data_IF_991507521656
#
_entry.id   IF_991507521656
#
_cell.length_a   1.000
_cell.length_b   1.000
_cell.length_c   1.000
_cell.angle_alpha   90.00
_cell.angle_beta   90.00
_cell.angle_gamma   90.00
#
_symmetry.space_group_name_H-M   'P 1'
#
loop_
_entity.id
_entity.type
_entity.pdbx_description
1 polymer ?
#
# COMPACT_ATOMS: atom_id res chain seq x y z
N UNK A 1 -13.86 7.85 -6.60
CA UNK A 1 -15.00 6.91 -5.51
C UNK A 1 -16.31 6.49 -6.30
N UNK A 2 -15.95 5.22 -6.01
CA UNK A 2 -17.14 4.14 -6.91
C UNK A 2 -18.42 3.73 -5.84
N UNK A 3 -19.87 4.67 -6.03
CA UNK A 3 -20.76 4.90 -5.26
C UNK A 3 -21.90 3.63 -5.60
N UNK A 4 -22.49 3.09 -5.31
CA UNK A 4 -23.69 2.06 -5.47
C UNK A 4 -24.55 3.19 -6.06
N UNK A 5 -25.86 2.93 -6.75
CA UNK A 5 -27.15 3.26 -7.36
C UNK A 5 -27.81 3.87 -6.12
N UNK A 6 -28.08 3.38 -5.11
CA UNK A 6 -28.61 3.91 -3.48
C UNK A 6 -27.89 4.72 -2.80
N UNK A 7 -26.45 4.64 -2.93
CA UNK A 7 -25.49 5.57 -2.27
C UNK A 7 -25.56 7.20 -3.01
N UNK A 8 -25.27 6.89 -4.36
CA UNK A 8 -25.82 7.99 -5.08
C UNK A 8 -26.74 8.81 -5.12
N UNK A 9 -28.08 7.97 -4.52
CA UNK A 9 -29.47 8.74 -4.29
C UNK A 9 -29.62 9.53 -2.94
N UNK A 10 -28.88 8.87 -1.95
CA UNK A 10 -28.64 9.53 -0.78
C UNK A 10 -27.68 10.95 -0.61
N UNK A 11 -26.44 10.52 -1.88
CA UNK A 11 -26.04 12.19 -1.99
C UNK A 11 -26.41 13.09 -1.85
N UNK A 12 -27.47 12.60 -3.45
CA UNK A 12 -28.15 13.70 -3.91
C UNK A 12 -29.08 14.20 -3.05
N UNK A 13 -29.93 13.58 -2.43
CA UNK A 13 -30.56 14.02 -1.67
C UNK A 13 -30.11 14.84 -0.34
N UNK A 14 -28.93 14.61 0.44
CA UNK A 14 -28.53 15.75 0.83
C UNK A 14 -27.80 16.68 0.59
N UNK A 15 -27.57 16.72 -0.71
CA UNK A 15 -27.22 17.90 -1.47
C UNK A 15 -29.23 18.72 -1.75
N UNK A 16 -29.68 18.25 -1.82
CA UNK A 16 -31.24 19.01 -2.37
C UNK A 16 -32.14 19.82 -0.86
N UNK A 17 -31.14 19.03 0.21
CA UNK A 17 -31.75 19.59 1.65
C UNK A 17 -31.06 21.26 1.58
N UNK A 18 -29.58 20.57 1.70
CA UNK A 18 -28.85 21.85 1.81
C UNK A 18 -29.32 23.03 1.02
N UNK A 19 -29.76 22.30 -0.24
CA UNK A 19 -30.11 23.63 -1.48
C UNK A 19 -31.54 24.07 -0.84
N UNK A 20 -32.39 23.76 -0.66
CA UNK A 20 -34.07 24.04 0.03
C UNK A 20 -33.33 25.10 0.91
N UNK A 21 -32.74 24.70 2.15
CA UNK A 21 -32.29 25.16 3.02
C UNK A 21 -31.97 26.74 2.60
N UNK A 22 -31.09 26.58 1.88
CA UNK A 22 -30.10 27.71 1.40
C UNK A 22 -31.32 28.49 0.70
N UNK A 23 -32.24 28.22 -0.13
CA UNK A 23 -33.28 28.77 -0.82
C UNK A 23 -34.29 29.49 -0.13
N UNK A 24 -34.43 29.26 1.08
CA UNK A 24 -35.65 29.56 2.45
C UNK A 24 -35.60 30.72 2.87
N UNK A 25 -35.99 31.71 3.43
CA UNK A 25 -35.29 33.06 3.76
C UNK A 25 -34.74 32.39 5.31
N UNK A 26 -33.49 33.50 5.28
CA UNK A 26 -32.73 32.67 6.83
C UNK A 26 -33.31 33.72 7.86
N UNK A 27 -33.34 32.64 8.77
CA UNK A 27 -33.94 32.49 10.09
C UNK A 27 -32.94 32.40 11.14
N UNK A 28 -32.76 32.52 11.96
CA UNK A 28 -32.16 32.13 13.59
C UNK A 28 -31.31 30.88 13.38
N UNK A 29 -31.73 29.80 13.14
CA UNK A 29 -31.57 28.62 12.89
C UNK A 29 -30.96 28.05 11.33
N UNK A 30 -31.04 28.62 10.08
CA UNK A 30 -30.60 28.32 8.68
C UNK A 30 -29.21 27.84 8.79
N UNK A 31 -28.34 29.26 9.23
CA UNK A 31 -26.90 28.54 9.43
C UNK A 31 -26.50 26.85 10.51
N UNK A 32 -27.51 26.66 11.32
CA UNK A 32 -27.50 25.52 12.15
C UNK A 32 -27.40 24.50 11.36
N UNK A 33 -28.63 24.43 10.79
CA UNK A 33 -29.23 23.53 9.85
C UNK A 33 -28.82 23.03 8.55
N UNK A 34 -28.06 23.83 7.75
CA UNK A 34 -27.22 23.92 7.29
C UNK A 34 -25.71 23.00 7.68
N UNK A 35 -25.28 23.56 8.81
CA UNK A 35 -23.94 22.91 8.86
C UNK A 35 -24.50 21.53 9.56
N UNK A 36 -25.54 21.11 10.30
CA UNK A 36 -25.77 19.73 10.61
C UNK A 36 -26.58 18.76 9.37
N UNK A 37 -26.73 19.06 8.15
CA UNK A 37 -27.11 18.45 6.52
C UNK A 37 -25.83 18.00 5.83
N UNK A 38 -24.35 19.94 5.94
CA UNK A 38 -22.95 19.15 5.80
C UNK A 38 -22.69 18.34 6.53
N UNK A 39 -22.59 18.37 7.89
CA UNK A 39 -22.22 17.41 8.73
C UNK A 39 -22.79 15.65 8.27
N UNK A 40 -23.97 15.61 8.16
CA UNK A 40 -24.43 13.58 7.65
C UNK A 40 -23.74 13.89 6.06
N UNK A 41 -23.95 14.63 5.71
CA UNK A 41 -23.08 14.43 4.22
C UNK A 41 -21.29 14.08 4.34
N UNK A 42 -20.81 14.56 5.12
CA UNK A 42 -19.38 14.10 5.33
C UNK A 42 -19.11 12.89 6.01
N UNK A 43 -20.20 12.36 7.17
CA UNK A 43 -20.47 10.93 7.69
C UNK A 43 -20.63 10.11 6.54
N UNK A 44 -21.70 10.18 5.76
CA UNK A 44 -21.92 9.54 4.34
C UNK A 44 -20.84 9.02 3.37
N UNK A 45 -19.91 10.52 3.02
CA UNK A 45 -19.04 10.23 1.92
C UNK A 45 -17.28 8.89 3.11
N UNK A 46 -17.61 9.64 4.12
CA UNK A 46 -16.95 8.71 5.26
C UNK A 46 -17.48 7.32 5.18
N UNK A 47 -17.99 7.25 5.37
CA UNK A 47 -19.08 5.74 5.63
C UNK A 47 -18.88 5.09 3.91
N UNK A 48 -18.73 5.69 3.05
CA UNK A 48 -18.84 5.27 1.67
C UNK A 48 -17.52 4.56 0.98
N UNK A 49 -16.41 5.72 1.67
CA UNK A 49 -14.84 5.08 1.60
C UNK A 49 -14.74 4.07 2.41
N UNK A 50 -15.26 3.74 3.94
CA UNK A 50 -14.73 2.70 4.64
C UNK A 50 -15.14 1.28 4.15
N UNK A 51 -16.83 1.21 3.80
CA UNK A 51 -17.43 0.77 3.02
C UNK A 51 -16.68 -0.19 2.33
N UNK A 52 -15.97 0.62 0.98
CA UNK A 52 -15.09 -0.33 0.02
C UNK A 52 -14.04 -1.15 0.91
N UNK A 53 -13.56 -1.04 1.68
CA UNK A 53 -12.82 -2.00 2.30
C UNK A 53 -13.69 -2.98 3.02
N UNK A 54 -14.91 -2.89 4.09
CA UNK A 54 -15.73 -3.97 4.40
C UNK A 54 -16.22 -5.09 3.62
N UNK A 55 -16.75 -4.60 2.58
CA UNK A 55 -17.63 -5.54 1.56
C UNK A 55 -16.55 -6.45 0.81
N UNK A 56 -15.27 -5.74 0.87
CA UNK A 56 -14.43 -6.37 -0.14
C UNK A 56 -13.43 -7.52 0.72
N UNK A 57 -13.23 -7.56 2.03
CA UNK A 57 -12.35 -8.67 2.65
C UNK A 57 -12.04 -9.67 2.09
N UNK A 58 -13.03 -10.44 1.35
CA UNK A 58 -12.55 -11.56 0.48
C UNK A 58 -11.60 -11.00 -0.64
N UNK A 59 -12.08 -10.09 -1.65
CA UNK A 59 -11.42 -9.26 -2.48
C UNK A 59 -10.07 -8.66 -2.07
N UNK A 60 -9.60 -8.40 -0.94
CA UNK A 60 -8.61 -7.43 -0.11
C UNK A 60 -7.64 -8.47 -0.05
N UNK A 61 -7.71 -9.89 0.75
CA UNK A 61 -7.26 -11.04 0.79
C UNK A 61 -6.40 -11.35 -0.94
N UNK A 62 -7.50 -11.61 -1.96
CA UNK A 62 -6.59 -12.07 -3.12
C UNK A 62 -6.19 -10.72 -3.39
N UNK A 63 -6.15 -9.74 -3.52
CA UNK A 63 -5.37 -8.70 -3.74
C UNK A 63 -3.71 -8.64 -3.12
N UNK A 64 -3.94 -8.97 -1.69
CA UNK A 64 -2.43 -9.07 -1.18
C UNK A 64 -2.21 -10.32 -1.58
N UNK A 65 -2.80 -11.63 -1.76
CA UNK A 65 -2.08 -12.89 -2.30
C UNK A 65 -1.88 -12.42 -3.88
N UNK A 66 -2.20 -11.52 -5.01
CA UNK A 66 -1.72 -11.13 -6.10
C UNK A 66 -0.54 -10.01 -6.16
N UNK A 67 -0.31 -10.00 -4.67
CA UNK A 67 0.43 -8.53 -4.52
C UNK A 67 2.02 -10.06 -3.81
N UNK A 68 1.53 -11.04 -3.08
CA UNK A 68 2.86 -11.67 -2.80
C UNK A 68 3.25 -12.62 -3.98
N UNK A 69 2.41 -12.72 -4.73
CA UNK A 69 2.68 -13.80 -6.57
C UNK A 69 3.65 -12.27 -7.14
N UNK A 70 2.63 -11.77 -7.60
CA UNK A 70 3.64 -10.72 -8.76
C UNK A 70 4.87 -10.29 -7.90
N UNK A 71 5.05 -10.26 -6.67
CA UNK A 71 6.55 -9.53 -6.00
C UNK A 71 7.25 -11.06 -6.30
N UNK A 72 6.77 -12.01 -5.88
CA UNK A 72 7.34 -13.59 -6.30
C UNK A 72 7.92 -13.45 -7.68
N UNK A 73 7.21 -13.48 -8.46
CA UNK A 73 7.06 -13.59 -10.17
C UNK A 73 8.34 -12.52 -10.35
N UNK A 74 8.07 -11.27 -9.98
CA UNK A 74 9.20 -10.19 -10.55
C UNK A 74 10.54 -10.78 -10.43
N UNK A 75 10.93 -11.33 -9.36
CA UNK A 75 12.24 -11.64 -9.24
C UNK A 75 12.78 -12.95 -9.94
N UNK A 76 11.42 -13.87 -9.46
CA UNK A 76 11.42 -15.19 -10.65
C UNK A 76 12.24 -15.10 -11.97
N UNK A 77 11.43 -14.37 -12.60
CA UNK A 77 11.45 -13.90 -13.58
C UNK A 77 12.58 -13.14 -14.37
N UNK A 78 13.52 -12.80 -13.60
CA UNK A 78 14.64 -11.93 -13.75
C UNK A 78 14.52 -9.96 -13.42
N UNK A 79 13.19 -9.96 -13.51
CA UNK A 79 12.94 -8.45 -13.63
C UNK A 79 13.66 -7.32 -12.76
N UNK A 80 14.57 -8.14 -11.72
CA UNK A 80 15.04 -7.99 -10.37
C UNK A 80 16.34 -6.77 -11.15
N UNK A 81 16.50 -7.12 -12.58
CA UNK A 81 17.39 -6.31 -12.82
C UNK A 81 17.69 -4.93 -13.91
N UNK A 82 15.76 -5.05 -14.19
CA UNK A 82 15.17 -4.47 -14.69
C UNK A 82 14.81 -2.62 -13.35
N UNK A 83 15.13 -3.22 -12.15
CA UNK A 83 14.88 -2.32 -11.26
C UNK A 83 14.23 -2.81 -9.95
N UNK A 84 14.45 -1.70 -8.69
CA UNK A 84 13.51 -2.32 -7.73
C UNK A 84 12.40 -1.81 -8.10
N UNK A 85 11.60 -2.94 -7.48
CA UNK A 85 9.96 -2.42 -7.71
C UNK A 85 9.23 -1.87 -6.94
N UNK A 86 8.08 -1.02 -7.58
CA UNK A 86 7.74 0.44 -6.88
C UNK A 86 6.20 0.02 -6.63
N UNK A 87 5.41 0.76 -5.17
CA UNK A 87 4.24 1.05 -5.20
C UNK A 87 3.33 0.45 -6.21
N UNK A 88 3.75 1.60 -7.27
CA UNK A 88 2.78 1.86 -8.53
C UNK A 88 2.85 0.45 -9.92
N UNK A 89 3.78 0.03 -9.72
CA UNK A 89 3.69 -1.48 -10.70
C UNK A 89 3.00 -1.95 -9.88
N UNK A 90 3.12 -2.89 -8.46
CA UNK A 90 1.98 -3.20 -8.25
C UNK A 90 0.37 -3.19 -8.04
N UNK A 91 0.16 -1.99 -7.75
CA UNK A 91 -0.80 -1.36 -7.78
C UNK A 91 -1.54 -1.38 -9.41
N UNK A 92 -0.78 -1.59 -9.96
CA UNK A 92 -1.40 -1.70 -12.01
C UNK A 92 -1.79 -3.25 -12.22
N UNK A 93 -0.74 -3.54 -11.76
CA UNK A 93 -1.04 -5.61 -11.85
C UNK A 93 -2.66 -5.51 -11.06
N UNK A 94 -2.75 -5.05 -10.06
CA UNK A 94 -4.55 -5.27 -9.08
C UNK A 94 -5.37 -4.48 -9.98
N UNK A 95 -4.78 -3.55 -10.92
CA UNK A 95 -6.11 -2.40 -11.25
C UNK A 95 -6.60 -1.26 -9.90
N UNK A 96 -5.58 -0.98 -9.28
CA UNK A 96 -5.78 -0.23 -8.38
C UNK A 96 -4.96 1.30 -8.35
N UNK A 97 -5.50 2.55 -8.07
CA UNK A 97 -4.90 3.52 -7.64
C UNK A 97 -3.65 3.44 -6.67
N UNK A 98 -2.30 3.83 -6.93
CA UNK A 98 -1.52 3.60 -5.75
C UNK A 98 -1.86 4.25 -4.57
N UNK A 99 -2.49 4.66 -4.54
CA UNK A 99 -3.20 5.63 -3.05
C UNK A 99 -3.81 4.52 -2.48
N UNK A 100 -4.89 4.48 -3.08
CA UNK A 100 -5.85 3.26 -2.65
C UNK A 100 -5.37 2.01 -2.03
N UNK A 101 -3.94 1.24 -3.20
CA UNK A 101 -3.70 0.22 -2.75
C UNK A 101 -2.81 0.11 -1.52
N UNK A 102 -2.06 1.39 -1.31
CA UNK A 102 -1.56 1.95 0.01
C UNK A 102 -2.00 1.76 1.11
N UNK A 103 -3.75 2.27 1.16
CA UNK A 103 -4.32 2.72 2.30
C UNK A 103 -4.81 0.94 2.48
N UNK A 104 -5.11 0.19 1.17
CA UNK A 104 -5.76 -0.96 1.41
C UNK A 104 -4.49 -2.13 2.72
N UNK A 105 -3.11 -2.02 1.82
CA UNK A 105 -1.76 -3.10 2.07
C UNK A 105 -2.13 -2.49 3.83
N UNK A 106 -2.12 -1.61 4.11
CA UNK A 106 -1.44 -0.57 5.70
C UNK A 106 -2.91 -1.00 6.46
N UNK A 107 -4.34 -0.93 5.74
CA UNK A 107 -5.58 -1.58 6.58
C UNK A 107 -5.80 -3.02 7.21
N UNK A 108 -5.32 -4.06 6.10
CA UNK A 108 -4.85 -5.45 6.66
C UNK A 108 -3.99 -5.57 6.99
N UNK A 109 -2.28 -5.11 6.58
CA UNK A 109 -1.31 -5.68 7.39
C UNK A 109 -0.78 -4.61 8.26
N UNK A 110 -1.36 -3.32 8.52
CA UNK A 110 -0.52 -2.33 9.58
C UNK A 110 0.65 -1.92 9.10
N UNK A 111 1.37 -2.26 7.83
CA UNK A 111 2.26 -1.82 7.40
C UNK A 111 1.95 -1.23 6.20
N UNK A 112 2.64 0.09 6.08
CA UNK A 112 2.70 0.76 4.22
C UNK A 112 3.64 -0.69 3.54
N UNK A 113 2.61 -0.21 2.54
CA UNK A 113 2.93 -1.20 0.66
C UNK A 113 4.51 -1.03 0.25
N UNK A 114 5.25 0.18 0.82
CA UNK A 114 7.07 0.25 0.50
C UNK A 114 7.76 -0.33 1.67
N UNK A 115 6.91 -0.78 3.05
CA UNK A 115 7.43 -1.06 3.48
C UNK A 115 7.30 -2.94 3.75
N UNK A 116 6.24 -3.51 3.21
CA UNK A 116 6.13 -4.89 2.78
C UNK A 116 7.16 -5.48 1.98
N UNK A 117 7.49 -4.11 0.49
CA UNK A 117 8.00 -4.35 -0.70
C UNK A 117 9.62 -4.09 -0.05
N UNK A 118 9.67 -3.62 0.80
CA UNK A 118 11.45 -3.14 1.26
C UNK A 118 11.68 -4.76 2.13
N UNK A 119 10.56 -5.52 2.62
CA UNK A 119 10.79 -6.35 3.32
C UNK A 119 10.82 -7.82 2.93
N UNK A 120 10.20 -8.15 1.66
CA UNK A 120 10.66 -9.02 0.72
C UNK A 120 11.60 -8.79 -0.18
N UNK A 121 11.91 -7.67 -0.39
CA UNK A 121 13.26 -7.64 -1.07
C UNK A 121 14.29 -7.83 -0.49
N UNK A 122 14.43 -7.81 1.11
CA UNK A 122 15.18 -8.22 1.95
C UNK A 122 15.36 -9.72 2.34
N UNK A 123 14.16 -10.15 2.27
CA UNK A 123 14.20 -11.95 2.54
C UNK A 123 14.83 -12.01 1.14
N UNK A 124 14.74 -12.00 -0.32
CA UNK A 124 15.30 -12.53 -1.24
C UNK A 124 16.84 -12.20 -1.17
N UNK A 125 17.08 -11.09 -0.64
CA UNK A 125 18.24 -10.86 -0.50
C UNK A 125 19.23 -12.13 0.53
N UNK A 126 18.52 -11.99 2.09
CA UNK A 126 18.75 -12.90 2.52
C UNK A 126 18.99 -14.38 2.19
N UNK A 127 17.95 -14.96 1.18
CA UNK A 127 18.16 -16.11 0.52
C UNK A 127 19.12 -16.17 -0.17
N UNK A 128 19.39 -15.01 -1.26
CA UNK A 128 20.59 -14.98 -2.59
C UNK A 128 22.32 -15.09 -1.49
N UNK A 129 21.84 -14.28 -0.37
CA UNK A 129 23.26 -13.51 0.85
C UNK A 129 23.55 -15.67 1.36
N UNK A 130 22.88 -16.45 1.42
CA UNK A 130 23.10 -17.60 2.36
C UNK A 130 23.22 -18.74 1.14
N UNK A 131 22.57 -18.46 -0.22
CA UNK A 131 22.66 -19.52 -0.85
C UNK A 131 23.96 -19.19 -1.92
N UNK A 132 25.14 -18.16 -1.88
CA UNK A 132 26.17 -17.80 -2.71
C UNK A 132 27.10 -16.95 -1.77
N UNK A 133 28.06 -17.17 -2.41
CA UNK A 133 29.42 -16.40 -2.34
C UNK A 133 30.18 -15.43 -2.79
N UNK A 134 28.51 -14.76 -3.27
CA UNK A 134 28.70 -13.38 -4.43
C UNK A 134 28.76 -12.81 -3.63
N UNK A 135 29.55 -11.52 -4.13
CA UNK A 135 29.56 -10.33 -3.61
C UNK A 135 28.66 -9.14 -3.32
N UNK A 136 28.27 -8.92 -2.23
CA UNK A 136 27.74 -7.45 -1.75
C UNK A 136 26.90 -6.53 -2.85
N UNK A 137 28.03 -6.20 -3.62
CA UNK A 137 27.61 -5.39 -4.81
C UNK A 137 26.68 -6.01 -6.07
N UNK A 138 27.26 -7.49 -6.36
CA UNK A 138 26.49 -8.20 -7.33
C UNK A 138 24.78 -8.63 -6.73
N UNK A 139 24.52 -8.74 -5.41
CA UNK A 139 23.36 -9.05 -4.50
C UNK A 139 22.54 -8.13 -4.76
N UNK A 140 23.07 -6.72 -4.57
CA UNK A 140 22.32 -5.69 -4.93
C UNK A 140 22.21 -5.08 -6.20
N UNK A 141 22.92 -5.85 -7.25
CA UNK A 141 22.68 -5.49 -8.67
C UNK A 141 21.26 -5.94 -9.05
N UNK A 142 22.11 -7.58 -8.43
CA UNK A 142 20.67 -8.55 -9.58
C UNK A 142 19.10 -8.01 -8.30
N UNK A 143 19.05 -7.36 -7.44
CA UNK A 143 18.03 -7.10 -6.78
C UNK A 143 17.70 -5.35 -7.33
N UNK A 144 18.41 -5.21 -8.01
CA UNK A 144 17.68 -3.95 -9.50
C UNK A 144 18.51 -2.55 -8.63
N UNK A 145 19.31 -2.79 -7.49
CA UNK A 145 19.42 -1.61 -7.04
C UNK A 145 21.26 -1.25 -7.95
N UNK A 146 21.36 0.43 -8.49
CA UNK A 146 21.69 0.82 -9.42
C UNK A 146 23.25 1.17 -8.57
N UNK A 147 23.08 1.72 -7.02
CA UNK A 147 23.55 1.63 -5.75
C UNK A 147 23.93 0.73 -4.85
N UNK A 148 24.79 -0.03 -4.46
CA UNK A 148 24.80 -0.93 -3.67
C UNK A 148 24.72 -0.69 -2.12
N UNK A 149 25.35 1.02 -1.95
CA UNK A 149 24.88 1.01 -0.93
C UNK A 149 23.81 1.91 -0.30
N UNK A 150 22.38 2.08 -1.52
CA UNK A 150 21.49 2.03 -1.29
C UNK A 150 20.75 0.70 -0.60
N UNK A 151 21.08 -0.31 -1.50
CA UNK A 151 20.87 -1.35 -0.60
C UNK A 151 21.36 -1.85 0.67
N UNK A 152 22.65 -1.55 1.00
CA UNK A 152 22.95 -1.88 2.49
C UNK A 152 22.04 -0.80 3.44
N UNK A 153 21.91 0.31 2.96
CA UNK A 153 21.19 1.24 3.80
C UNK A 153 19.71 0.39 4.05
N UNK A 154 19.39 -0.10 3.30
CA UNK A 154 17.93 -0.68 3.09
C UNK A 154 18.26 -1.68 3.88
N UNK A 155 19.02 -2.77 3.98
CA UNK A 155 19.06 -3.88 5.00
C UNK A 155 19.35 -3.84 5.90
N UNK A 156 20.22 -2.79 6.59
CA UNK A 156 20.50 -2.44 7.76
C UNK A 156 19.24 -1.79 8.50
N UNK A 157 18.68 -0.94 7.72
CA UNK A 157 17.38 -0.14 8.33
C UNK A 157 16.48 -1.49 8.87
N UNK A 158 16.48 -2.64 7.87
CA UNK A 158 15.28 -3.53 7.90
C UNK A 158 15.33 -4.33 9.12
N UNK A 159 16.83 -4.87 8.86
CA UNK A 159 17.56 -6.14 9.65
C UNK A 159 17.97 -5.68 10.70
N UNK A 160 18.69 -4.22 11.19
CA UNK A 160 19.37 -4.02 12.27
C UNK A 160 20.86 -4.17 12.30
N UNK A 161 21.81 -4.89 11.28
CA UNK A 161 22.66 -4.98 10.86
C UNK A 161 23.06 -4.80 9.27
N UNK A 162 24.42 -4.82 8.49
CA UNK A 162 24.68 -4.88 7.82
C UNK A 162 24.28 -6.01 6.89
N UNK A 163 24.72 -6.06 5.68
CA UNK A 163 24.76 -7.27 4.93
C UNK A 163 25.84 -8.24 5.11
N UNK A 164 27.13 -7.07 5.48
CA UNK A 164 28.10 -8.43 5.08
C UNK A 164 28.21 -8.74 6.84
N UNK A 165 27.75 -8.09 8.13
CA UNK A 165 27.20 -8.68 9.00
C UNK A 165 26.99 -10.07 9.41
N UNK A 166 25.85 -9.81 8.57
CA UNK A 166 24.86 -10.69 8.25
C UNK A 166 25.33 -11.93 7.50
N UNK A 167 26.31 -11.97 6.54
CA UNK A 167 26.57 -13.18 6.66
C UNK A 167 27.87 -13.33 6.93
N UNK A 168 29.14 -12.87 7.78
CA UNK A 168 29.26 -13.29 8.75
C UNK A 168 28.92 -13.92 9.74
N UNK A 169 27.75 -13.60 10.05
CA UNK A 169 26.89 -14.43 10.96
C UNK A 169 26.70 -15.57 10.81
N UNK A 170 25.77 -15.92 9.19
CA UNK A 170 25.98 -17.20 8.84
C UNK A 170 26.84 -18.26 8.63
N UNK A 171 28.31 -17.76 8.39
CA UNK A 171 29.81 -18.60 8.14
C UNK A 171 29.90 -19.25 9.69
N UNK A 172 29.72 -18.25 10.51
CA UNK A 172 29.84 -18.47 12.10
C UNK A 172 29.06 -19.71 12.38
N UNK A 173 27.62 -19.32 12.41
CA UNK A 173 26.66 -20.53 12.92
C UNK A 173 26.71 -21.94 12.54
N UNK A 174 27.42 -21.88 11.36
CA UNK A 174 27.41 -23.44 10.35
C UNK A 174 28.92 -23.87 11.15
N UNK A 175 29.85 -23.41 11.96
CA UNK A 175 30.82 -24.11 12.00
C UNK A 175 30.58 -25.29 13.58
#
# INVERSE_FOLDING_TARGET
>A
MHLSLDERKLFIECLDRIKNEIEHPVDNHTAEIVASHIQVLLDYLSRFYERQFITRRKVNSDVLTKFEKALKEYYADGHGKDGVPTVNYFAEIVNLTPGYFGDLVKKETGKTAQELISLRIIEFAKQQLTATDDDISIVAYDLGFQYPQHFSRMFKRVTGISPTQFRKQISIGYN
#
